data_IF_038495856348
#
_entry.id   IF_038495856348
#
_cell.length_a   1.000
_cell.length_b   1.000
_cell.length_c   1.000
_cell.angle_alpha   90.00
_cell.angle_beta   90.00
_cell.angle_gamma   90.00
#
_symmetry.space_group_name_H-M   'P 1'
#
loop_
_entity.id
_entity.type
_entity.pdbx_description
1 polymer ?
#
# COMPACT_ATOMS: atom_id res chain seq x y z
N UNK A 1 0.22 -4.28 -3.62
CA UNK A 1 0.02 -4.37 -2.40
C UNK A 1 -0.66 -2.96 -1.85
N UNK A 2 -1.88 -2.76 -1.09
CA UNK A 2 -1.79 -1.52 -0.15
C UNK A 2 -1.30 -1.69 1.36
N UNK A 3 0.54 0.00 0.73
CA UNK A 3 1.35 -0.96 1.87
C UNK A 3 0.78 0.40 3.35
N UNK A 4 0.98 0.14 4.32
CA UNK A 4 1.16 1.20 5.33
C UNK A 4 1.47 2.39 4.90
N UNK A 5 2.63 2.15 4.21
CA UNK A 5 3.01 3.66 3.32
C UNK A 5 2.81 4.78 4.54
N UNK A 6 2.99 5.21 5.99
CA UNK A 6 3.35 6.15 6.75
C UNK A 6 3.34 7.19 6.31
N UNK A 7 4.54 7.57 5.44
CA UNK A 7 5.12 8.58 5.20
C UNK A 7 6.33 9.14 6.25
N UNK A 8 7.06 8.04 7.43
CA UNK A 8 7.66 8.48 7.83
C UNK A 8 9.37 7.57 7.18
N UNK A 9 10.59 8.79 7.17
CA UNK A 9 11.66 7.69 6.41
C UNK A 9 12.19 6.35 6.76
N UNK A 10 12.15 6.27 8.18
CA UNK A 10 12.65 4.81 8.96
C UNK A 10 11.24 3.85 8.58
N UNK A 11 10.09 3.93 8.74
CA UNK A 11 8.87 3.30 8.76
C UNK A 11 8.20 3.06 7.18
N UNK A 12 9.38 3.71 6.38
CA UNK A 12 8.82 3.34 4.71
C UNK A 12 9.97 2.58 4.37
N UNK A 13 11.33 3.15 4.53
CA UNK A 13 12.40 2.32 4.08
C UNK A 13 12.11 0.61 4.96
N UNK A 14 11.57 0.70 5.84
CA UNK A 14 11.42 -0.55 6.31
C UNK A 14 10.90 -1.28 6.33
N UNK A 15 9.54 -1.18 5.49
CA UNK A 15 8.34 -1.86 5.03
C UNK A 15 8.65 -1.91 2.99
N UNK A 16 9.46 -0.68 2.75
CA UNK A 16 9.78 -1.27 1.80
C UNK A 16 11.02 -2.11 1.48
N UNK A 17 12.08 -2.32 1.95
CA UNK A 17 12.92 -3.34 2.21
C UNK A 17 12.60 -4.88 2.29
N UNK A 18 11.23 -4.99 3.07
CA UNK A 18 10.73 -6.00 3.45
C UNK A 18 9.62 -6.46 2.55
N UNK A 19 8.93 -5.81 1.65
CA UNK A 19 8.24 -5.76 0.18
C UNK A 19 9.05 -6.61 -0.57
N UNK A 20 10.40 -5.97 -0.76
CA UNK A 20 10.96 -5.99 -1.92
C UNK A 20 11.35 -7.44 -1.61
N UNK A 21 12.07 -7.52 -0.44
CA UNK A 21 12.01 -9.14 0.12
C UNK A 21 11.41 -9.93 -0.14
N UNK A 22 10.20 -10.03 0.00
CA UNK A 22 9.50 -11.31 0.38
C UNK A 22 8.47 -11.39 -0.93
N UNK A 23 7.81 -9.97 -1.43
CA UNK A 23 7.73 -9.80 -3.04
C UNK A 23 8.11 -9.29 -3.79
N UNK A 24 8.81 -9.64 -4.11
CA UNK A 24 9.68 -8.85 -5.55
C UNK A 24 8.81 -8.74 -6.70
N UNK A 25 8.90 -7.65 -7.04
CA UNK A 25 8.11 -7.19 -8.63
C UNK A 25 6.60 -6.75 -7.94
N UNK A 26 5.89 -7.07 -6.94
CA UNK A 26 4.52 -6.84 -6.72
C UNK A 26 4.19 -5.43 -6.53
N UNK A 27 3.62 -4.49 -7.47
CA UNK A 27 3.55 -3.03 -7.34
C UNK A 27 2.58 -3.09 -5.72
N UNK A 28 2.91 -1.81 -5.48
CA UNK A 28 2.87 -1.24 -4.20
C UNK A 28 1.55 0.15 -4.85
N UNK A 29 0.72 0.65 -3.45
CA UNK A 29 0.15 2.00 -3.36
C UNK A 29 0.29 2.05 -1.93
N UNK A 30 -0.13 3.55 -1.75
CA UNK A 30 0.26 4.22 -0.07
C UNK A 30 -1.26 4.92 -0.03
N UNK A 31 -2.19 4.36 0.42
CA UNK A 31 -3.33 4.99 -0.01
C UNK A 31 -3.62 5.92 1.12
N UNK A 32 -2.54 6.40 2.49
CA UNK A 32 -2.73 7.44 3.23
C UNK A 32 -1.89 8.87 2.42
N UNK A 33 -1.90 8.47 1.11
CA UNK A 33 -1.08 9.60 0.49
C UNK A 33 -2.31 10.59 0.14
N UNK A 34 -3.82 10.25 -0.16
CA UNK A 34 -5.24 10.81 -0.48
C UNK A 34 -5.35 11.36 0.23
N UNK A 35 -5.63 10.70 1.83
CA UNK A 35 -6.09 11.07 3.21
C UNK A 35 -5.98 11.20 4.54
N UNK A 36 -4.05 11.32 4.60
CA UNK A 36 -3.86 10.96 5.52
C UNK A 36 -3.76 9.78 6.39
N UNK A 37 -3.24 9.72 7.76
CA UNK A 37 -3.15 8.83 8.47
C UNK A 37 -4.44 8.88 9.47
N UNK A 38 -5.72 8.22 9.34
CA UNK A 38 -6.96 8.21 10.50
C UNK A 38 -6.53 7.31 11.49
N UNK A 39 -5.31 7.19 12.25
CA UNK A 39 -5.97 6.48 13.38
C UNK A 39 -5.94 5.68 13.46
N UNK A 40 -6.69 4.93 14.33
CA UNK A 40 -7.57 4.06 14.69
C UNK A 40 -8.61 3.42 13.17
N UNK A 41 -8.79 4.05 12.48
CA UNK A 41 -9.86 4.02 11.43
C UNK A 41 -8.91 3.48 10.29
N UNK A 42 -7.78 4.12 10.00
CA UNK A 42 -6.77 4.04 8.96
C UNK A 42 -6.83 2.52 8.05
N UNK A 43 -6.71 1.20 8.95
CA UNK A 43 -6.85 -0.45 8.13
C UNK A 43 -8.38 -0.39 7.91
N UNK A 44 -9.58 -0.02 8.21
CA UNK A 44 -10.91 -0.16 8.34
C UNK A 44 -11.00 0.63 6.82
N UNK A 45 -10.55 2.34 6.77
CA UNK A 45 -10.60 3.01 5.63
C UNK A 45 -10.22 2.80 4.13
N UNK A 46 -8.67 2.37 4.31
CA UNK A 46 -7.72 1.81 3.63
C UNK A 46 -8.42 0.33 3.09
N UNK A 47 -8.67 -0.56 3.78
CA UNK A 47 -9.49 -1.66 3.25
C UNK A 47 -10.78 -1.31 2.18
N UNK A 48 -11.17 -0.96 3.06
CA UNK A 48 -12.72 -0.22 2.38
C UNK A 48 -12.49 0.40 0.66
N UNK A 49 -11.52 1.11 0.95
CA UNK A 49 -11.13 1.48 0.10
C UNK A 49 -10.23 0.66 -1.55
N UNK A 50 -9.59 -0.08 -0.80
CA UNK A 50 -8.94 -1.23 -2.00
C UNK A 50 -10.16 -2.20 -1.85
N UNK A 51 -11.06 -2.64 -1.27
CA UNK A 51 -12.02 -3.26 -2.02
C UNK A 51 -12.97 -2.76 -3.26
N UNK A 52 -13.15 -1.76 -2.97
CA UNK A 52 -14.00 -0.92 -4.37
C UNK A 52 -13.02 -0.58 -5.32
N UNK A 53 -11.68 -0.48 -4.87
CA UNK A 53 -10.76 -0.37 -6.43
C UNK A 53 -10.51 -1.82 -7.01
N UNK A 54 -10.54 -2.92 -6.05
CA UNK A 54 -10.35 -4.18 -6.60
C UNK A 54 -11.45 -4.39 -7.38
N UNK A 55 -13.02 -4.05 -7.19
CA UNK A 55 -14.01 -4.21 -8.40
C UNK A 55 -13.77 -3.56 -9.18
N UNK A 56 -12.89 -2.14 -9.21
CA UNK A 56 -12.43 -1.49 -10.39
C UNK A 56 -11.85 -1.87 -11.29
N UNK A 57 -11.08 -2.60 -11.20
CA UNK A 57 -9.89 -3.38 -11.58
C UNK A 57 -8.47 -2.49 -11.73
N UNK A 58 -8.99 -1.50 -11.06
CA UNK A 58 -7.47 -0.40 -10.56
C UNK A 58 -7.14 -0.19 -9.44
N UNK A 59 -5.82 0.51 -9.41
CA UNK A 59 -5.12 0.48 -8.03
C UNK A 59 -4.51 1.93 -8.17
N UNK A 60 -4.62 2.82 -7.38
CA UNK A 60 -4.69 3.86 -7.08
C UNK A 60 -3.01 4.51 -7.48
N UNK A 61 -2.44 5.51 -8.12
CA UNK A 61 -1.68 6.18 -7.64
C UNK A 61 -1.18 6.15 -6.33
N UNK A 62 0.26 6.19 -5.82
CA UNK A 62 0.28 7.24 -4.54
C UNK A 62 1.06 8.37 -5.08
N UNK A 63 0.09 9.30 -4.47
CA UNK A 63 0.00 11.02 -4.08
C UNK A 63 1.62 11.41 -3.73
N UNK A 64 1.91 12.84 -4.36
CA UNK A 64 2.94 13.07 -3.63
C UNK A 64 4.58 13.10 -3.91
N UNK A 65 4.93 11.40 -4.24
CA UNK A 65 5.97 11.03 -4.66
C UNK A 65 6.70 11.33 -5.54
N UNK A 66 7.40 12.41 -5.51
CA UNK A 66 8.35 13.03 -6.64
C UNK A 66 9.56 12.58 -6.70
N UNK A 67 10.56 12.42 -5.75
CA UNK A 67 11.57 11.93 -5.51
C UNK A 67 11.78 10.86 -4.60
N UNK A 68 11.76 9.49 -5.32
CA UNK A 68 12.30 8.17 -4.86
C UNK A 68 12.94 8.33 -3.77
N UNK A 69 13.00 7.89 -2.94
CA UNK A 69 13.56 7.33 -1.73
C UNK A 69 15.13 6.24 -2.22
N UNK A 70 16.05 6.33 -2.16
CA UNK A 70 16.76 5.12 -2.61
C UNK A 70 16.65 3.77 -1.88
N UNK A 71 16.30 4.36 -0.39
CA UNK A 71 16.69 2.91 0.90
C UNK A 71 14.98 2.09 0.36
N UNK A 72 13.92 3.03 0.21
CA UNK A 72 12.61 2.18 -0.29
C UNK A 72 12.64 1.74 -1.95
N UNK A 73 13.23 0.36 -2.07
CA UNK A 73 13.85 -0.65 -3.14
C UNK A 73 11.85 -1.01 -3.67
N UNK A 74 10.77 -1.12 -3.22
CA UNK A 74 9.41 -1.93 -3.52
C UNK A 74 9.27 -0.87 -4.63
N UNK A 75 8.27 -1.11 -5.63
CA UNK A 75 7.95 -0.92 -6.72
C UNK A 75 6.40 0.04 -6.26
N UNK A 76 6.73 0.88 -6.53
CA UNK A 76 5.58 2.02 -6.01
C UNK A 76 4.68 2.21 -7.09
N UNK A 77 3.59 2.52 -7.07
CA UNK A 77 2.93 3.03 -8.81
C UNK A 77 2.59 4.66 -8.10
N UNK A 78 3.42 5.50 -9.53
CA UNK A 78 3.13 6.97 -9.13
C UNK A 78 2.66 7.37 -10.29
N UNK A 79 2.98 7.24 -11.52
CA UNK A 79 2.63 8.30 -12.33
C UNK A 79 1.39 8.29 -13.31
N UNK A 80 0.36 7.07 -12.96
CA UNK A 80 -1.05 7.06 -13.53
C UNK A 80 -1.70 5.45 -12.54
N UNK A 81 -2.80 5.37 -12.48
CA UNK A 81 -3.84 4.73 -11.62
C UNK A 81 -3.17 3.35 -12.70
N UNK A 82 -2.99 2.31 -12.26
CA UNK A 82 -2.73 1.14 -12.56
C UNK A 82 -3.75 0.17 -12.90
N UNK A 83 -4.01 -0.52 -13.80
CA UNK A 83 -5.04 -1.52 -14.69
C UNK A 83 -4.45 -2.84 -13.94
N UNK A 84 -5.31 -3.88 -13.15
CA UNK A 84 -4.97 -5.09 -13.29
C UNK A 84 -5.99 -5.85 -13.14
N UNK A 85 -5.62 -7.14 -13.65
CA UNK A 85 -6.53 -8.14 -13.80
C UNK A 85 -6.57 -9.20 -12.08
N UNK A 86 -5.60 -8.97 -11.33
CA UNK A 86 -5.50 -9.39 -10.20
C UNK A 86 -7.05 -9.40 -9.08
N UNK A 87 -7.05 -10.29 -8.77
CA UNK A 87 -8.25 -10.91 -8.03
C UNK A 87 -7.93 -10.65 -6.01
N UNK A 88 -6.51 -10.43 -6.11
CA UNK A 88 -6.07 -10.63 -4.85
C UNK A 88 -5.21 -9.47 -4.43
N UNK A 89 -5.33 -8.71 -3.46
CA UNK A 89 -4.48 -7.99 -2.70
C UNK A 89 -4.10 -8.27 -1.34
N UNK A 90 -2.79 -7.84 -1.16
CA UNK A 90 -2.19 -7.49 0.61
C UNK A 90 -2.73 -6.34 1.02
N UNK A 91 -3.39 -6.10 2.22
CA UNK A 91 -3.49 -5.12 3.16
C UNK A 91 -2.24 -4.89 4.07
N UNK A 92 -1.16 -3.66 4.48
CA UNK A 92 -0.06 -4.14 5.43
C UNK A 92 -0.91 -2.42 6.63
N UNK A 93 -0.81 -2.75 7.84
CA UNK A 93 -0.67 -1.93 8.69
C UNK A 93 -0.27 -1.85 9.90
N UNK A 94 0.45 -0.73 10.23
CA UNK A 94 1.73 -0.79 11.67
C UNK A 94 0.81 -0.19 12.48
N UNK A 95 1.42 -0.25 14.06
CA UNK A 95 1.54 1.11 14.75
C UNK A 95 2.76 1.61 15.25
N UNK A 96 3.19 2.47 16.14
CA UNK A 96 4.24 2.99 16.29
C UNK A 96 5.08 2.08 17.84
N UNK A 97 3.68 1.82 18.17
CA UNK A 97 3.97 0.65 19.41
C UNK A 97 4.07 -0.93 19.19
N UNK A 98 4.64 -0.91 17.44
CA UNK A 98 5.09 -2.43 17.35
C UNK A 98 3.78 -3.53 16.52
N UNK A 99 2.72 -3.21 16.83
CA UNK A 99 1.42 -3.92 16.37
C UNK A 99 1.69 -3.97 14.74
N UNK A 100 1.23 -5.17 14.09
CA UNK A 100 1.83 -5.18 12.96
C UNK A 100 0.46 -6.27 12.22
N UNK A 101 -0.18 -5.82 11.18
CA UNK A 101 -1.48 -6.31 9.96
C UNK A 101 -1.11 -6.92 8.93
N UNK A 102 -0.97 -7.92 8.88
CA UNK A 102 -1.64 -8.70 7.36
C UNK A 102 -2.72 -8.85 6.73
N UNK A 103 -3.57 -8.60 6.00
CA UNK A 103 -4.99 -9.33 5.47
C UNK A 103 -4.90 -9.59 4.30
N UNK A 104 -5.18 -10.97 3.72
CA UNK A 104 -4.67 -11.00 2.06
C UNK A 104 -6.33 -10.96 1.62
N UNK A 105 -7.03 -10.33 0.98
CA UNK A 105 -8.45 -10.33 0.48
C UNK A 105 -8.02 -11.19 -1.09
N UNK A 106 -9.11 -12.03 -1.32
CA UNK A 106 -9.19 -12.51 -2.76
C UNK A 106 -10.55 -11.86 -2.86
N UNK A 107 -11.05 -11.41 -4.26
CA UNK A 107 -12.21 -11.18 -4.79
C UNK A 107 -12.94 -11.90 -5.65
N UNK A 108 -14.17 -12.77 -5.60
CA UNK A 108 -15.16 -12.99 -6.72
C UNK A 108 -14.98 -12.17 -7.38
N UNK A 109 -14.46 -12.31 -8.95
CA UNK A 109 -15.27 -11.39 -9.82
C UNK A 109 -16.43 -12.13 -10.41
#
# INVERSE_FOLDING_TARGET
VNADGRGTPQGDACESRALAEVLPGVPLTAPKSFFGNAGAATGALELTASLVLAGEKTVPRTLNHEFPDPECPAEVITAADYRTEENIFLSLNYTPAGQATAVIVETTG
#
